data_IF_471518212107
#
_entry.id   IF_471518212107
#
_cell.length_a   1.000
_cell.length_b   1.000
_cell.length_c   1.000
_cell.angle_alpha   90.00
_cell.angle_beta   90.00
_cell.angle_gamma   90.00
#
_symmetry.space_group_name_H-M   'P 1'
#
loop_
_entity.id
_entity.type
_entity.pdbx_description
1 polymer ?
#
# COMPACT_ATOMS: atom_id res chain seq x y z
N UNK A 1 -11.20 18.61 -2.42
CA UNK A 1 -9.79 17.05 -2.77
C UNK A 1 -10.40 17.69 -4.14
N UNK A 2 -9.18 17.41 -4.84
CA UNK A 2 -8.35 17.41 -5.86
C UNK A 2 -9.00 16.15 -6.83
N UNK A 3 -9.59 15.43 -7.77
CA UNK A 3 -9.85 14.79 -8.39
C UNK A 3 -8.68 14.16 -9.56
N UNK A 4 -8.41 13.08 -9.83
CA UNK A 4 -7.76 13.16 -10.98
C UNK A 4 -8.04 12.03 -11.57
N UNK A 5 -7.98 12.02 -13.44
CA UNK A 5 -8.27 10.75 -13.75
C UNK A 5 -6.98 10.03 -14.30
N UNK A 6 -7.33 9.20 -14.98
CA UNK A 6 -6.02 8.19 -15.16
C UNK A 6 -5.06 8.31 -15.79
N UNK A 7 -5.41 9.53 -17.10
CA UNK A 7 -4.24 9.99 -17.51
C UNK A 7 -3.39 10.69 -17.08
N UNK A 8 -3.78 11.09 -15.31
CA UNK A 8 -2.81 12.04 -14.45
C UNK A 8 -2.30 11.22 -13.70
N UNK A 9 -1.83 9.82 -13.99
CA UNK A 9 -1.74 9.10 -12.60
C UNK A 9 -0.02 9.36 -12.58
N UNK A 10 0.94 10.32 -13.58
CA UNK A 10 1.99 10.72 -13.39
C UNK A 10 2.21 11.63 -12.36
N UNK A 11 1.20 12.53 -12.08
CA UNK A 11 0.83 13.44 -11.18
C UNK A 11 0.44 13.01 -9.50
N UNK A 12 -0.60 11.82 -9.78
CA UNK A 12 -0.38 11.42 -8.62
C UNK A 12 0.53 10.61 -7.93
N UNK A 13 1.41 9.97 -8.78
CA UNK A 13 3.09 9.97 -8.15
C UNK A 13 3.55 10.99 -7.74
N UNK A 14 3.52 11.74 -8.71
CA UNK A 14 4.47 12.98 -7.76
C UNK A 14 3.87 13.87 -6.49
N UNK A 15 2.49 13.56 -6.31
CA UNK A 15 1.63 13.84 -5.01
C UNK A 15 1.90 13.06 -4.17
N UNK A 16 2.00 11.60 -4.21
CA UNK A 16 2.84 10.80 -3.16
C UNK A 16 4.06 11.13 -2.63
N UNK A 17 5.43 11.18 -4.18
CA UNK A 17 6.39 11.73 -3.55
C UNK A 17 6.24 12.84 -2.51
N UNK A 18 5.58 13.59 -3.04
CA UNK A 18 5.55 14.75 -1.70
C UNK A 18 4.71 14.78 -0.23
N UNK A 19 4.66 13.69 -0.05
CA UNK A 19 4.21 13.25 0.89
C UNK A 19 2.33 13.41 1.21
N UNK A 20 1.89 13.32 0.07
CA UNK A 20 0.38 13.60 0.00
C UNK A 20 -0.19 12.39 0.31
N UNK A 21 -1.53 12.47 0.63
CA UNK A 21 -2.63 11.36 1.13
C UNK A 21 -3.22 11.38 0.02
N UNK A 22 -3.02 9.84 -1.05
CA UNK A 22 -4.25 9.93 -2.01
C UNK A 22 -5.84 8.82 -1.83
N UNK A 23 -6.64 9.37 -1.96
CA UNK A 23 -7.64 8.30 -1.93
C UNK A 23 -7.42 7.70 -3.32
N UNK A 24 -8.07 6.20 -3.24
CA UNK A 24 -8.10 4.89 -4.50
C UNK A 24 -9.53 4.32 -4.51
N UNK A 25 -10.06 4.20 -5.47
CA UNK A 25 -10.85 3.25 -5.66
C UNK A 25 -10.56 1.72 -5.18
N UNK A 26 -11.38 0.95 -4.89
CA UNK A 26 -10.99 -0.64 -4.54
C UNK A 26 -12.67 -1.29 -4.85
N UNK A 27 -12.62 -2.32 -4.53
CA UNK A 27 -13.65 -3.10 -5.31
C UNK A 27 -15.03 -3.15 -4.10
N UNK A 28 -14.16 -2.63 -3.22
CA UNK A 28 -15.48 -2.64 -1.97
C UNK A 28 -14.87 -1.34 -1.50
N UNK A 29 -14.20 -0.40 -1.19
CA UNK A 29 -14.18 1.09 -0.57
C UNK A 29 -13.00 1.76 -1.00
N UNK A 30 -13.23 2.97 -0.95
CA UNK A 30 -11.72 3.93 -1.30
C UNK A 30 -10.66 3.43 -0.23
N UNK A 31 -10.01 3.03 -0.74
CA UNK A 31 -8.22 2.96 0.00
C UNK A 31 -7.99 4.44 0.16
N UNK A 32 -7.35 4.40 1.30
CA UNK A 32 -6.28 5.74 1.76
C UNK A 32 -4.70 5.37 1.64
N UNK A 33 -4.23 6.02 0.78
CA UNK A 33 -2.78 5.46 0.22
C UNK A 33 -1.78 6.81 0.26
N UNK A 34 -0.56 6.69 1.08
CA UNK A 34 0.86 7.27 1.23
C UNK A 34 1.85 6.83 0.83
N UNK A 35 3.08 7.56 0.78
CA UNK A 35 4.58 6.66 0.00
C UNK A 35 4.92 6.33 1.96
N UNK A 36 5.28 4.84 1.84
CA UNK A 36 5.24 4.32 2.96
C UNK A 36 6.62 4.48 3.32
N UNK A 37 7.87 5.39 3.14
CA UNK A 37 9.49 6.04 3.54
C UNK A 37 9.00 7.05 4.16
N UNK A 38 8.05 7.80 3.88
CA UNK A 38 7.61 8.96 4.41
C UNK A 38 6.57 9.56 6.07
N UNK A 39 7.50 9.25 7.22
CA UNK A 39 7.29 9.19 8.41
C UNK A 39 6.04 10.64 9.01
N UNK A 40 6.11 11.39 8.13
CA UNK A 40 4.91 12.75 8.18
C UNK A 40 3.63 12.15 7.70
N UNK A 41 4.08 11.40 6.72
CA UNK A 41 2.93 11.26 5.51
C UNK A 41 2.10 9.75 6.97
N UNK A 42 2.88 9.01 6.94
CA UNK A 42 2.42 7.96 8.05
C UNK A 42 1.32 8.60 9.65
N UNK A 43 1.85 9.60 10.38
CA UNK A 43 1.50 10.05 10.85
C UNK A 43 0.12 10.93 10.76
N UNK A 44 0.18 11.49 9.67
CA UNK A 44 -1.17 12.19 8.52
C UNK A 44 -2.12 11.18 8.71
N UNK A 45 -1.81 9.88 8.19
CA UNK A 45 -2.23 8.91 7.38
C UNK A 45 -3.25 8.17 8.92
N UNK A 46 -2.70 8.03 10.14
CA UNK A 46 -2.83 7.68 11.65
C UNK A 46 -4.09 8.50 12.21
N UNK A 47 -4.15 10.05 12.22
CA UNK A 47 -4.51 10.83 12.58
C UNK A 47 -5.76 11.51 11.66
N UNK A 48 -6.20 10.86 10.57
CA UNK A 48 -7.52 11.11 9.80
C UNK A 48 -7.56 9.61 10.02
N UNK A 49 -7.65 8.72 9.97
CA UNK A 49 -8.04 7.28 10.17
C UNK A 49 -8.57 7.04 11.39
N UNK A 50 -8.23 7.99 12.21
CA UNK A 50 -8.33 7.51 13.89
C UNK A 50 -8.17 6.46 14.38
N UNK A 51 -7.20 5.44 13.64
CA UNK A 51 -6.68 4.02 13.77
C UNK A 51 -5.85 4.14 15.14
N UNK A 52 -6.02 2.72 16.54
CA UNK A 52 -4.78 2.47 16.77
C UNK A 52 -3.84 2.37 16.26
N UNK A 53 -2.77 2.92 16.67
CA UNK A 53 -1.12 2.34 16.19
C UNK A 53 -0.82 1.23 16.32
N UNK A 54 -1.53 0.38 17.27
CA UNK A 54 -1.63 -1.24 17.02
C UNK A 54 -1.90 -1.72 15.98
N UNK A 55 -2.66 -1.47 15.17
CA UNK A 55 -3.30 -2.11 14.27
C UNK A 55 -2.42 -1.70 13.07
N UNK A 56 -1.23 -2.48 12.38
CA UNK A 56 -0.81 -2.24 11.16
C UNK A 56 -1.25 -2.14 9.78
N UNK A 57 -0.68 -0.99 9.17
CA UNK A 57 -1.63 -0.96 7.59
C UNK A 57 -1.12 -2.11 7.11
N UNK A 58 -1.41 -2.28 5.41
CA UNK A 58 -0.86 -3.40 4.24
C UNK A 58 -0.04 -2.45 3.63
N UNK A 59 0.84 -2.75 3.08
CA UNK A 59 1.94 -2.45 1.77
C UNK A 59 1.35 -3.20 1.18
N UNK A 60 0.81 -1.79 -0.53
CA UNK A 60 1.19 -2.12 -1.76
C UNK A 60 2.06 -2.23 -2.71
N UNK A 61 2.36 -3.28 -3.35
CA UNK A 61 3.25 -3.55 -3.77
C UNK A 61 3.45 -4.50 -5.31
N UNK A 62 3.97 -3.94 -6.39
CA UNK A 62 3.85 -4.66 -7.81
C UNK A 62 4.17 -5.82 -8.29
N UNK A 63 4.90 -6.69 -7.39
CA UNK A 63 5.21 -7.97 -7.54
C UNK A 63 5.88 -8.66 -6.82
N UNK A 64 6.19 -9.92 -6.88
CA UNK A 64 6.50 -10.69 -6.09
C UNK A 64 7.98 -10.52 -5.26
N UNK A 65 8.64 -10.12 -7.13
CA UNK A 65 9.97 -9.33 -6.62
C UNK A 65 10.57 -8.49 -5.52
N UNK A 66 9.14 -7.56 -5.43
CA UNK A 66 9.48 -6.44 -4.68
C UNK A 66 8.97 -6.71 -2.77
N UNK A 67 7.84 -7.70 -2.73
CA UNK A 67 7.37 -8.25 -1.67
C UNK A 67 8.94 -8.81 -0.80
N UNK A 68 9.43 -9.36 -1.85
CA UNK A 68 11.16 -9.84 -1.36
C UNK A 68 12.21 -9.14 -1.06
N UNK A 69 11.45 -7.68 -1.01
CA UNK A 69 12.94 -6.71 -0.64
C UNK A 69 11.81 -6.38 1.05
N UNK A 70 11.24 -6.86 1.62
CA UNK A 70 10.53 -6.32 2.52
C UNK A 70 9.98 -7.17 3.39
N UNK A 71 9.87 -8.80 2.86
CA UNK A 71 9.54 -9.80 3.56
C UNK A 71 9.99 -11.06 3.38
N UNK A 72 10.32 -11.80 4.23
CA UNK A 72 10.89 -13.28 4.21
C UNK A 72 10.00 -14.27 3.84
N UNK A 73 9.83 -14.45 2.48
CA UNK A 73 9.30 -15.41 2.01
C UNK A 73 8.94 -16.98 1.42
N UNK A 74 8.24 -17.76 2.21
CA UNK A 74 8.53 -19.20 2.08
C UNK A 74 7.96 -19.77 0.50
N UNK A 75 8.66 -21.18 0.06
CA UNK A 75 7.80 -21.55 -1.28
C UNK A 75 6.32 -21.62 -1.15
N UNK A 76 5.77 -22.08 -0.17
CA UNK A 76 4.68 -21.96 -0.07
C UNK A 76 3.55 -20.82 -0.39
N UNK A 77 3.85 -19.37 0.23
CA UNK A 77 3.58 -18.17 0.42
C UNK A 77 4.16 -17.42 -1.34
N UNK A 78 5.14 -18.14 -1.81
CA UNK A 78 5.43 -17.48 -2.91
C UNK A 78 4.36 -18.38 -4.05
N UNK A 79 4.03 -19.15 -3.72
CA UNK A 79 2.98 -19.84 -4.58
C UNK A 79 1.14 -19.30 -4.53
N UNK A 80 1.35 -19.39 -3.11
CA UNK A 80 -0.24 -18.31 -2.73
C UNK A 80 -0.17 -16.90 -3.52
N UNK A 81 1.20 -15.99 -3.46
CA UNK A 81 1.22 -15.02 -4.18
C UNK A 81 1.07 -14.82 -5.34
N UNK A 82 1.76 -15.92 -5.80
CA UNK A 82 1.67 -15.77 -7.72
C UNK A 82 0.35 -16.51 -8.06
N UNK A 83 -0.47 -17.24 -7.53
CA UNK A 83 -2.10 -17.88 -7.88
C UNK A 83 -2.92 -16.52 -7.51
N UNK A 84 -3.25 -15.81 -6.35
CA UNK A 84 -4.28 -15.02 -5.92
C UNK A 84 -3.79 -13.71 -6.11
N UNK A 85 -2.14 -13.07 -6.78
CA UNK A 85 -2.18 -11.38 -7.05
C UNK A 85 -1.73 -11.26 -8.63
N UNK A 86 -2.18 -10.34 -8.84
CA UNK A 86 -3.17 -9.14 -8.07
C UNK A 86 -4.64 -9.67 -8.21
N UNK A 87 -5.21 -9.34 -6.69
CA UNK A 87 -5.95 -9.85 -6.66
C UNK A 87 -6.47 -9.48 -5.21
N UNK A 88 -7.95 -9.74 -4.88
CA UNK A 88 -8.64 -8.86 -3.35
C UNK A 88 -7.87 -10.10 -1.91
N UNK A 89 -7.21 -10.49 -2.01
CA UNK A 89 -6.52 -10.93 -0.42
C UNK A 89 -5.29 -9.85 -0.17
N UNK A 90 -5.71 -10.50 1.04
CA UNK A 90 -4.15 -9.29 1.59
C UNK A 90 -3.93 -10.60 2.58
N UNK A 91 -2.40 -10.67 2.15
CA UNK A 91 -1.39 -11.89 2.18
C UNK A 91 -0.60 -11.40 3.41
N UNK A 92 -0.61 -12.13 4.94
CA UNK A 92 -0.33 -11.70 6.02
C UNK A 92 1.52 -12.45 6.11
N UNK A 93 2.55 -12.21 5.67
CA UNK A 93 4.12 -12.61 5.70
C UNK A 93 4.77 -12.04 6.88
N UNK A 94 5.68 -12.71 6.73
CA UNK A 94 6.69 -12.33 7.92
C UNK A 94 7.71 -11.52 7.07
N UNK A 95 7.38 -10.19 7.65
CA UNK A 95 8.32 -9.14 7.36
C UNK A 95 9.96 -9.38 7.73
N UNK A 96 11.14 -8.67 7.17
CA UNK A 96 12.86 -8.52 7.41
C UNK A 96 12.70 -7.74 8.22
N UNK A 97 13.51 -7.83 9.05
CA UNK A 97 14.41 -6.74 10.11
C UNK A 97 15.03 -6.14 9.32
#
# INVERSE_FOLDING_TARGET
MKKFTYQEIELVAEYLQKGKIIAFPTETVFGLGIIYDDSNAYEHLIKIKRRSPEKPFSLMLSSTIEISKYALLSKEEIKVINEFMPGDLTILVRAKD
#
